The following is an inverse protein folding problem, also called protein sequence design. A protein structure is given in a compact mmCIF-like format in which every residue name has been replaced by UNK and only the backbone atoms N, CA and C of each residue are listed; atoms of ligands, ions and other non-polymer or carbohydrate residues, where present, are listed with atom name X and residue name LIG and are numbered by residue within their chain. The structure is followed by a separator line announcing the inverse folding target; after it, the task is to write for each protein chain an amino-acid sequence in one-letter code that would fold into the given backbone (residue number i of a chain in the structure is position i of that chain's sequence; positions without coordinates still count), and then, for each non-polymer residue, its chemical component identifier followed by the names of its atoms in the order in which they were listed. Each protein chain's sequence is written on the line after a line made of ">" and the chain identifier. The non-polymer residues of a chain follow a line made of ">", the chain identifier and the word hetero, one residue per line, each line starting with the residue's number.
data_IF_395338902385
#
_entry.id   IF_395338902385
#
_cell.length_a   1.000
_cell.length_b   1.000
_cell.length_c   1.000
_cell.angle_alpha   90.00
_cell.angle_beta   90.00
_cell.angle_gamma   90.00
#
_symmetry.space_group_name_H-M   'P 1'
#
loop_
_entity.id
_entity.type
_entity.pdbx_description
1 polymer ?
#
# COMPACT_ATOMS: atom_id res chain seq x y z
N UNK A 1 3.22 -10.35 -17.38
CA UNK A 1 2.20 -9.03 -17.29
C UNK A 1 2.31 -8.24 -15.74
N UNK A 2 1.36 -6.76 -15.74
CA UNK A 2 1.25 -6.56 -14.51
C UNK A 2 -0.26 -7.16 -14.07
N UNK A 3 -0.16 -7.91 -13.14
CA UNK A 3 -1.50 -8.51 -12.52
C UNK A 3 -2.77 -7.56 -12.30
N UNK A 4 -4.00 -7.69 -12.46
CA UNK A 4 -5.19 -7.18 -11.39
C UNK A 4 -4.76 -7.55 -10.25
N UNK A 5 -4.85 -6.51 -8.90
CA UNK A 5 -5.39 -6.24 -8.11
C UNK A 5 -5.64 -7.93 -7.15
N UNK A 6 -6.76 -8.22 -7.68
CA UNK A 6 -7.45 -9.69 -6.98
C UNK A 6 -6.55 -10.80 -7.26
N UNK A 7 -5.27 -10.58 -8.19
CA UNK A 7 -4.40 -11.74 -8.67
C UNK A 7 -2.94 -11.73 -8.39
N UNK A 8 -2.60 -10.31 -7.89
CA UNK A 8 -1.21 -9.60 -7.59
C UNK A 8 -0.67 -10.76 -6.43
N UNK A 9 0.14 -11.24 -5.99
CA UNK A 9 0.32 -12.21 -5.08
C UNK A 9 0.92 -11.59 -3.56
N UNK A 10 1.79 -9.76 -3.99
CA UNK A 10 1.39 -8.78 -3.17
C UNK A 10 0.67 -8.04 -3.87
N UNK A 11 -0.52 -7.35 -2.85
CA UNK A 11 -1.40 -6.95 -3.39
C UNK A 11 -1.40 -4.96 -2.94
N UNK A 12 -0.72 -5.12 -1.88
CA UNK A 12 -0.28 -3.83 -1.08
C UNK A 12 1.11 -3.88 -0.95
N UNK A 13 1.76 -2.72 -0.75
CA UNK A 13 3.49 -2.48 -0.21
C UNK A 13 3.20 -1.43 0.78
N UNK A 14 3.50 -1.54 2.27
CA UNK A 14 3.46 -0.59 3.12
C UNK A 14 4.72 -0.03 3.17
N UNK A 15 5.32 1.20 2.85
CA UNK A 15 6.45 2.25 2.80
C UNK A 15 6.70 2.75 4.51
N UNK A 16 7.23 2.66 5.36
CA UNK A 16 7.46 3.49 6.15
C UNK A 16 8.65 4.11 6.23
N UNK A 17 8.71 5.93 5.92
CA UNK A 17 10.18 6.65 5.65
C UNK A 17 11.19 6.82 6.79
N UNK A 18 10.55 6.05 7.82
CA UNK A 18 11.90 6.29 8.82
C UNK A 18 10.94 4.97 9.94
N UNK A 19 12.25 4.74 11.34
CA UNK A 19 11.77 3.38 11.76
C UNK A 19 10.91 3.76 12.98
N UNK A 20 10.50 5.23 13.60
CA UNK A 20 9.68 5.37 14.02
C UNK A 20 8.44 5.21 13.81
N UNK A 21 8.02 5.33 12.21
CA UNK A 21 6.45 5.06 11.59
C UNK A 21 6.53 3.72 11.47
N UNK A 22 7.34 2.68 12.10
CA UNK A 22 7.24 1.11 11.85
C UNK A 22 6.05 1.04 12.88
N UNK A 23 5.99 1.33 14.25
CA UNK A 23 4.71 0.39 14.50
C UNK A 23 3.27 0.83 14.05
N UNK A 24 3.16 2.32 13.55
CA UNK A 24 2.01 2.41 13.01
C UNK A 24 1.72 1.73 11.92
N UNK A 25 2.85 1.29 10.71
CA UNK A 25 2.69 0.38 9.50
C UNK A 25 2.47 -1.00 10.41
N UNK A 26 2.80 -1.43 11.40
CA UNK A 26 2.68 -2.86 11.42
C UNK A 26 0.93 -2.75 12.04
N UNK A 27 0.79 -1.96 12.57
CA UNK A 27 -0.79 -1.39 12.74
C UNK A 27 -1.60 -1.92 11.50
N UNK A 28 -1.42 -1.33 10.62
CA UNK A 28 -2.12 -0.77 8.99
C UNK A 28 -1.96 -2.32 8.15
N UNK A 29 -0.46 -2.83 9.02
CA UNK A 29 -0.43 -4.21 8.35
C UNK A 29 -1.47 -5.17 8.19
N UNK A 30 -1.52 -5.44 9.79
CA UNK A 30 -2.49 -6.31 10.72
C UNK A 30 -3.94 -6.09 9.92
N UNK A 31 -4.38 -4.74 10.21
CA UNK A 31 -5.56 -4.61 9.68
C UNK A 31 -5.96 -4.99 7.93
N UNK A 32 -4.67 -4.71 6.98
CA UNK A 32 -5.13 -5.20 5.82
C UNK A 32 -5.09 -6.97 5.59
N UNK A 33 -3.77 -7.34 6.81
CA UNK A 33 -3.94 -9.34 6.50
C UNK A 33 -5.47 -9.53 7.39
N UNK A 34 -6.04 -9.12 7.95
CA UNK A 34 -7.46 -9.45 8.61
C UNK A 34 -8.65 -9.29 7.57
N UNK A 35 -8.44 -8.46 6.53
CA UNK A 35 -9.12 -8.08 5.49
C UNK A 35 -9.01 -9.04 4.66
N UNK A 36 -7.96 -10.01 5.04
CA UNK A 36 -7.71 -10.75 3.44
C UNK A 36 -6.91 -10.28 2.81
N UNK A 37 -6.52 -9.25 2.39
CA UNK A 37 -5.30 -8.71 1.99
C UNK A 37 -3.76 -9.20 1.72
N UNK A 38 -2.91 -9.91 0.79
CA UNK A 38 -1.81 -10.14 0.59
C UNK A 38 -1.02 -8.93 0.77
N UNK A 39 -0.49 -8.23 1.66
CA UNK A 39 -0.03 -7.15 2.29
C UNK A 39 1.61 -7.42 2.27
N UNK A 40 2.59 -7.13 2.12
CA UNK A 40 4.32 -6.75 2.67
C UNK A 40 4.42 -5.34 3.01
N UNK A 41 5.42 -5.23 4.14
CA UNK A 41 5.79 -3.81 4.28
C UNK A 41 7.53 -4.08 4.13
N UNK A 42 8.10 -2.51 3.52
CA UNK A 42 9.42 -2.21 3.20
C UNK A 42 10.11 -1.56 4.51
N UNK A 43 10.63 -2.03 5.17
CA UNK A 43 11.13 -1.30 6.48
C UNK A 43 12.90 -1.39 6.38
N UNK A 44 13.40 -1.16 4.99
CA UNK A 44 14.51 -1.46 5.02
C UNK A 44 15.02 0.15 5.10
N UNK A 45 16.82 -0.15 4.87
CA UNK A 45 17.24 1.61 4.95
C UNK A 45 16.95 2.39 3.73
N UNK A 46 16.93 1.65 2.91
CA UNK A 46 16.35 2.58 1.38
C UNK A 46 15.69 3.78 1.44
N UNK A 47 15.95 4.55 0.40
CA UNK A 47 15.26 5.88 0.88
C UNK A 47 13.58 5.21 -0.13
N UNK A 48 12.41 6.66 0.16
CA UNK A 48 11.32 6.39 -0.01
C UNK A 48 11.33 6.20 -1.50
N UNK A 49 11.88 6.74 -2.11
CA UNK A 49 11.41 6.66 -3.43
C UNK A 49 12.27 5.38 -3.85
N UNK A 50 13.05 5.21 -3.59
CA UNK A 50 13.66 3.59 -4.05
C UNK A 50 13.11 2.65 -3.59
N UNK A 51 12.30 2.47 -2.73
CA UNK A 51 11.51 1.69 -1.86
C UNK A 51 10.15 1.91 -2.93
N UNK A 52 9.72 2.66 -3.34
CA UNK A 52 8.66 2.99 -4.28
C UNK A 52 9.12 2.04 -5.39
N UNK A 53 10.32 2.69 -6.40
CA UNK A 53 10.64 2.19 -7.47
C UNK A 53 10.71 0.73 -7.58
N UNK A 54 11.30 0.25 -6.33
CA UNK A 54 11.55 -1.02 -6.14
C UNK A 54 9.65 -1.87 -6.26
N UNK A 55 9.37 -0.96 -5.65
CA UNK A 55 7.75 -1.87 -5.55
C UNK A 55 7.23 -1.88 -6.83
N UNK A 56 7.24 -1.01 -7.63
CA UNK A 56 6.99 -0.33 -8.93
C UNK A 56 7.55 -1.37 -9.90
N UNK A 57 8.78 -1.82 -10.02
CA UNK A 57 9.28 -3.07 -10.86
C UNK A 57 8.92 -4.36 -10.44
N UNK A 58 8.89 -4.49 -9.42
CA UNK A 58 7.77 -5.59 -8.19
C UNK A 58 6.16 -5.65 -9.16
N UNK A 59 5.74 -4.58 -9.68
CA UNK A 59 4.35 -4.54 -9.92
C UNK A 59 3.37 -4.84 -8.97
N UNK A 60 3.79 -4.01 -7.92
CA UNK A 60 2.77 -4.49 -6.70
C UNK A 60 1.61 -3.01 -6.76
N UNK A 61 0.31 -3.51 -7.05
CA UNK A 61 -0.60 -2.62 -7.54
C UNK A 61 -0.69 -1.03 -6.96
N UNK A 62 -0.44 -1.70 -5.38
CA UNK A 62 -0.64 -0.47 -4.70
C UNK A 62 0.93 -0.12 -4.00
N UNK A 63 1.56 1.31 -3.63
CA UNK A 63 2.16 1.46 -2.46
C UNK A 63 1.35 2.28 -1.34
N UNK A 64 1.72 2.11 0.01
CA UNK A 64 0.78 3.19 0.88
C UNK A 64 2.12 3.35 2.04
N UNK A 65 2.66 4.78 1.74
CA UNK A 65 3.74 5.62 2.04
C UNK A 65 3.07 5.79 3.45
N UNK A 66 4.10 5.95 4.45
CA UNK A 66 3.82 6.20 6.01
C UNK A 66 5.19 7.28 6.71
N UNK A 67 4.74 8.35 7.00
CA UNK A 67 5.01 9.21 7.72
C UNK A 67 4.56 10.03 8.69
N UNK A 68 5.49 10.85 9.14
CA UNK A 68 4.60 11.45 10.88
C UNK A 68 3.27 11.92 10.24
N UNK A 69 2.69 12.46 9.39
CA UNK A 69 1.19 12.96 9.26
C UNK A 69 0.41 11.60 9.14
N UNK A 70 0.63 10.84 8.61
CA UNK A 70 0.13 9.75 7.95
C UNK A 70 -0.19 8.98 9.32
N UNK A 71 1.00 8.49 10.21
CA UNK A 71 0.60 7.95 11.81
C UNK A 71 -0.27 8.92 12.65
N UNK A 72 -0.20 9.98 12.61
CA UNK A 72 -0.97 11.13 13.66
C UNK A 72 -2.60 11.40 13.31
N UNK A 73 -2.80 10.65 11.93
CA UNK A 73 -4.16 11.27 11.51
C UNK A 73 -4.66 9.66 11.16
N UNK A 74 -4.26 8.45 11.65
CA UNK A 74 -5.00 7.15 11.13
C UNK A 74 -4.82 7.26 9.63
N UNK A 75 -3.82 7.53 8.95
CA UNK A 75 -4.55 7.73 7.08
C UNK A 75 -2.98 7.37 6.64
N UNK A 76 -3.01 6.78 5.40
CA UNK A 76 -2.17 6.63 4.26
C UNK A 76 -1.89 7.38 2.96
N UNK A 77 -0.97 7.69 2.62
CA UNK A 77 -0.58 7.83 1.15
C UNK A 77 -0.64 7.06 0.00
N UNK A 78 -1.71 6.81 -0.62
CA UNK A 78 -2.12 6.26 -1.53
C UNK A 78 -1.17 6.06 -3.10
N UNK A 79 0.11 5.34 -3.67
CA UNK A 79 0.50 5.36 -5.05
C UNK A 79 -0.12 4.05 -5.68
N UNK A 80 -0.09 4.42 -6.81
CA UNK A 80 -0.32 3.29 -7.79
C UNK A 80 0.83 2.89 -8.43
N UNK A 81 1.05 1.60 -8.71
CA UNK A 81 2.17 1.32 -10.16
C UNK A 81 2.56 1.94 -10.99
N UNK A 82 1.04 2.71 -11.84
CA UNK A 82 0.98 3.56 -12.82
C UNK A 82 1.84 4.93 -12.70
N UNK A 83 2.23 4.88 -11.58
CA UNK A 83 2.90 6.46 -10.95
C UNK A 83 1.42 7.30 -10.89
N UNK A 84 0.28 6.97 -10.45
CA UNK A 84 -0.89 7.84 -10.47
C UNK A 84 -0.49 7.82 -8.86
N UNK A 85 -0.85 8.98 -8.31
CA UNK A 85 -1.15 9.64 -6.51
C UNK A 85 -2.40 9.51 -6.46
N UNK A 86 -3.19 9.04 -5.65
CA UNK A 86 -4.15 8.80 -5.04
C UNK A 86 -4.63 9.48 -3.99
N UNK A 87 -3.19 10.17 -3.60
CA UNK A 87 -3.32 10.93 -2.02
C UNK A 87 -3.38 10.39 -0.72
N UNK A 88 -3.35 11.54 0.43
CA UNK A 88 -3.83 10.28 1.64
C UNK A 88 -5.37 10.46 1.68
N UNK A 89 -5.28 9.61 2.40
CA UNK A 89 -6.57 8.99 2.30
C UNK A 89 -6.96 7.89 3.66
N UNK A 90 -7.80 8.09 4.99
CA UNK A 90 -7.58 7.39 6.17
C UNK A 90 -7.27 5.61 5.58
N UNK A 91 -7.13 4.69 6.55
CA UNK A 91 -6.83 3.56 6.60
C UNK A 91 -8.08 3.04 6.40
N UNK A 92 -9.07 3.26 7.00
CA UNK A 92 -10.72 2.65 6.48
C UNK A 92 -10.74 2.88 5.25
N UNK A 93 -10.39 4.39 4.69
CA UNK A 93 -11.08 4.66 3.12
C UNK A 93 -10.54 3.60 2.10
N UNK A 94 -9.39 3.83 2.37
CA UNK A 94 -8.03 2.81 1.78
C UNK A 94 -8.82 1.28 1.67
N UNK A 95 -8.92 0.53 3.07
CA UNK A 95 -9.62 -0.60 2.79
C UNK A 95 -11.16 -1.02 2.30
N UNK A 96 -11.75 0.06 2.54
CA UNK A 96 -13.07 -0.31 1.57
C UNK A 96 -12.84 0.43 -0.08
N UNK A 97 -11.77 0.84 -0.38
CA UNK A 97 -11.55 0.92 -1.48
C UNK A 97 -10.90 -0.36 -1.49
N UNK A 98 -10.01 -0.92 -1.22
CA UNK A 98 -9.28 -2.34 -2.50
C UNK A 98 -10.18 -3.35 -2.07
N UNK A 99 -11.02 -3.46 -1.22
CA UNK A 99 -12.04 -4.65 -0.91
C UNK A 99 -12.67 -5.06 -2.04
N UNK A 100 -13.74 -3.46 -2.11
CA UNK A 100 -14.13 -3.35 -3.39
C UNK A 100 -14.14 -3.97 -4.92
N UNK A 101 -12.56 -3.28 -4.82
CA UNK A 101 -11.68 -3.85 -6.55
C UNK A 101 -11.20 -5.28 -5.98
N UNK A 102 -11.02 -6.32 -4.95
CA UNK A 102 -11.00 -7.26 -5.15
C UNK A 102 -12.03 -8.14 -5.62
N UNK A 103 -13.28 -7.81 -4.99
CA UNK A 103 -14.65 -8.33 -4.90
C UNK A 103 -15.12 -8.55 -6.06
N UNK A 104 -15.06 -7.50 -6.63
CA UNK A 104 -15.72 -7.31 -7.92
C UNK A 104 -14.46 -7.71 -9.06
N UNK A 105 -13.33 -8.55 -8.88
CA UNK A 105 -12.23 -8.76 -9.73
C UNK A 105 -12.04 -7.78 -11.08
N UNK A 106 -12.67 -6.69 -10.58
CA UNK A 106 -12.38 -5.82 -11.58
C UNK A 106 -10.63 -5.91 -12.52
N UNK A 107 -10.72 -5.76 -13.73
CA UNK A 107 -9.68 -5.48 -14.56
C UNK A 107 -9.49 -4.24 -14.90
N UNK A 108 -9.32 -3.30 -13.18
CA UNK A 108 -8.73 -2.06 -13.80
C UNK A 108 -7.17 -2.65 -14.26
N UNK A 109 -7.09 -2.25 -15.59
CA UNK A 109 -5.66 -2.16 -16.26
C UNK A 109 -5.27 -0.60 -15.64
N UNK A 110 -4.84 -0.98 -14.10
CA UNK A 110 -3.73 0.33 -13.68
C UNK A 110 -2.76 0.02 -14.82
#
# INVERSE_FOLDING_TARGET
>A
GAFPVWLAPVQVRLIPIADRHVPFARQVLERLKAAGLRVEMDDGGDRMNAKIRNAQLQKIPYMLVIGDREAETDSVSVRLRTNENLGAMTVDAFLERITGVVDRRENYSL
#
